data_IF_863248743779
#
_entry.id   IF_863248743779
#
_cell.length_a   1.000
_cell.length_b   1.000
_cell.length_c   1.000
_cell.angle_alpha   90.00
_cell.angle_beta   90.00
_cell.angle_gamma   90.00
#
_symmetry.space_group_name_H-M   'P 1'
#
loop_
_entity.id
_entity.type
_entity.pdbx_description
1 polymer ?
#
# COMPACT_ATOMS: atom_id res chain seq x y z
N UNK A 1 3.35 -11.91 16.77
CA UNK A 1 2.65 -13.10 15.30
C UNK A 1 3.71 -14.37 15.92
N UNK A 2 5.04 -14.12 16.28
CA UNK A 2 6.00 -15.46 16.17
C UNK A 2 5.64 -16.82 16.30
N UNK A 3 4.48 -16.68 17.40
CA UNK A 3 3.83 -17.94 18.04
C UNK A 3 3.27 -18.67 17.40
N UNK A 4 2.02 -18.29 16.46
CA UNK A 4 1.28 -18.51 15.95
C UNK A 4 1.45 -19.40 14.66
N UNK A 5 2.88 -18.89 13.78
CA UNK A 5 3.58 -19.37 12.64
C UNK A 5 4.36 -20.46 13.26
N UNK A 6 5.16 -20.53 14.15
CA UNK A 6 5.70 -21.95 14.83
C UNK A 6 4.48 -23.22 15.20
N UNK A 7 3.12 -22.56 15.49
CA UNK A 7 2.26 -23.71 15.92
C UNK A 7 1.66 -24.17 15.10
N UNK A 8 0.93 -23.07 13.94
CA UNK A 8 0.32 -23.42 12.58
C UNK A 8 1.37 -24.40 11.80
N UNK A 9 2.43 -24.28 11.51
CA UNK A 9 3.51 -25.14 10.45
C UNK A 9 3.57 -26.59 10.99
N UNK A 10 3.59 -26.66 12.21
CA UNK A 10 3.62 -28.21 12.28
C UNK A 10 1.91 -28.98 12.00
N UNK A 11 1.02 -28.19 11.43
CA UNK A 11 -0.48 -28.78 11.47
C UNK A 11 -0.76 -28.82 10.22
N UNK A 12 -0.87 -27.02 9.77
CA UNK A 12 -1.35 -26.85 8.11
C UNK A 12 -0.33 -26.18 7.52
N UNK A 13 -0.31 -26.31 6.23
CA UNK A 13 0.87 -25.70 5.00
C UNK A 13 0.23 -24.53 4.91
N UNK A 14 -0.95 -24.50 4.88
CA UNK A 14 -1.84 -23.18 4.43
C UNK A 14 -3.48 -22.86 4.97
N UNK A 15 -3.54 -21.88 5.27
CA UNK A 15 -4.95 -21.80 5.83
C UNK A 15 -5.63 -20.08 4.66
N UNK A 16 -6.97 -20.09 4.78
CA UNK A 16 -7.50 -19.07 3.85
C UNK A 16 -7.57 -18.16 5.71
N UNK A 17 -7.35 -16.76 4.79
CA UNK A 17 -7.44 -15.67 5.31
C UNK A 17 -8.75 -14.96 4.64
N UNK A 18 -9.60 -14.18 5.64
CA UNK A 18 -10.68 -13.43 5.13
C UNK A 18 -11.31 -12.16 4.18
N UNK A 19 -9.77 -12.64 3.43
CA UNK A 19 -9.43 -11.33 2.55
C UNK A 19 -9.85 -12.10 1.02
N UNK A 20 -10.63 -11.22 0.50
CA UNK A 20 -11.80 -11.46 -0.64
C UNK A 20 -11.71 -10.98 -1.62
N UNK A 21 -11.51 -10.91 -3.05
CA UNK A 21 -11.48 -9.79 -4.57
C UNK A 21 -13.06 -9.47 -4.73
N UNK A 22 -13.47 -8.75 -4.34
CA UNK A 22 -14.58 -8.43 -5.01
C UNK A 22 -14.98 -7.24 -6.36
N UNK A 23 -13.82 -8.18 -7.05
CA UNK A 23 -13.74 -7.43 -8.25
C UNK A 23 -14.49 -5.73 -8.77
N UNK A 24 -14.38 -5.22 -7.51
CA UNK A 24 -14.28 -3.51 -7.51
C UNK A 24 -12.75 -3.13 -6.88
N UNK A 25 -12.46 -2.25 -7.41
CA UNK A 25 -11.13 -1.88 -7.61
C UNK A 25 -11.00 -0.67 -6.55
N UNK A 26 -10.59 -0.28 -5.16
CA UNK A 26 -10.76 0.64 -5.08
C UNK A 26 -9.36 1.46 -4.19
N UNK A 27 -9.70 2.70 -4.11
CA UNK A 27 -8.44 3.24 -3.73
C UNK A 27 -8.18 2.90 -1.77
N UNK A 28 -6.54 2.55 -1.66
CA UNK A 28 -6.73 2.09 0.06
C UNK A 28 -5.40 2.81 0.69
N UNK A 29 -5.15 3.40 1.66
CA UNK A 29 -3.64 4.09 2.15
C UNK A 29 -3.00 2.40 2.77
N UNK A 30 -1.93 2.54 2.41
CA UNK A 30 -0.72 1.22 2.87
C UNK A 30 -0.86 1.24 4.22
N UNK A 31 -1.27 2.36 5.18
CA UNK A 31 -0.87 1.78 6.68
C UNK A 31 -2.28 1.71 7.12
N UNK A 32 -2.70 0.81 8.07
CA UNK A 32 -3.88 0.41 8.17
C UNK A 32 -4.69 1.55 9.04
N UNK A 33 -6.02 1.44 9.24
CA UNK A 33 -7.10 2.20 9.93
C UNK A 33 -7.03 3.65 9.72
N UNK A 34 -7.18 3.61 8.30
CA UNK A 34 -6.91 5.11 7.85
C UNK A 34 -8.38 5.34 6.95
N UNK A 35 -8.90 6.97 7.03
CA UNK A 35 -9.87 7.19 6.23
C UNK A 35 -9.38 7.56 4.70
N UNK A 36 -10.48 7.54 3.53
CA UNK A 36 -10.40 7.91 2.45
C UNK A 36 -10.99 9.45 2.44
N UNK A 37 -10.86 10.27 3.15
CA UNK A 37 -11.88 11.55 3.40
C UNK A 37 -10.85 13.17 2.74
N UNK A 38 -9.81 12.61 2.18
CA UNK A 38 -9.35 13.46 1.47
C UNK A 38 -8.69 12.92 -0.06
N UNK A 39 -8.56 13.79 -1.60
CA UNK A 39 -7.95 13.39 -2.51
C UNK A 39 -7.25 14.78 -2.86
N UNK A 40 -6.44 14.89 -3.17
CA UNK A 40 -5.70 15.94 -4.37
C UNK A 40 -5.40 15.22 -5.41
N UNK A 41 -6.09 14.31 -6.39
CA UNK A 41 -6.10 13.87 -7.70
C UNK A 41 -5.99 15.07 -8.99
N UNK A 42 -5.03 15.38 -9.20
CA UNK A 42 -5.09 16.28 -10.72
C UNK A 42 -6.03 16.04 -11.37
N UNK A 43 -6.53 16.99 -12.19
CA UNK A 43 -7.59 16.95 -13.21
C UNK A 43 -7.04 15.86 -14.23
N UNK A 44 -8.51 15.06 -14.51
CA UNK A 44 -8.85 13.51 -15.36
C UNK A 44 -7.92 12.55 -14.60
N UNK A 45 -7.61 12.55 -13.21
CA UNK A 45 -6.58 11.74 -12.68
C UNK A 45 -8.10 10.89 -11.53
N UNK A 46 -7.78 9.79 -10.89
CA UNK A 46 -7.30 8.46 -11.30
C UNK A 46 -7.86 8.10 -13.15
N UNK A 47 -6.82 7.48 -13.57
CA UNK A 47 -7.83 6.97 -15.24
C UNK A 47 -8.25 5.72 -14.94
N UNK A 48 -9.27 5.46 -15.16
CA UNK A 48 -9.84 4.60 -14.65
C UNK A 48 -10.04 3.17 -15.47
N UNK A 49 -8.82 3.23 -16.07
CA UNK A 49 -7.93 1.97 -17.29
C UNK A 49 -6.83 0.88 -16.23
N UNK A 50 -6.38 1.75 -15.36
CA UNK A 50 -5.22 0.98 -14.84
C UNK A 50 -6.04 0.14 -13.79
N UNK A 51 -6.08 -1.44 -14.04
CA UNK A 51 -6.29 -2.32 -13.31
C UNK A 51 -5.57 -2.01 -11.61
N UNK A 52 -4.14 -1.85 -11.80
CA UNK A 52 -3.37 -1.84 -10.86
C UNK A 52 -2.86 -0.30 -10.85
N UNK A 53 -2.78 0.53 -9.75
CA UNK A 53 -1.97 1.92 -9.37
C UNK A 53 -1.79 1.99 -8.61
N UNK A 54 -1.19 2.65 -8.67
CA UNK A 54 -0.45 3.19 -7.53
C UNK A 54 -0.26 4.62 -7.32
N UNK A 55 -0.33 5.70 -6.30
CA UNK A 55 -0.69 7.14 -6.43
C UNK A 55 0.92 8.00 -6.39
N UNK A 56 1.31 8.78 -6.82
CA UNK A 56 2.68 9.51 -7.08
C UNK A 56 2.27 11.37 -6.77
N UNK A 57 2.53 11.48 -5.34
CA UNK A 57 2.60 12.69 -5.85
C UNK A 57 3.46 13.27 -6.32
N UNK A 58 3.43 14.73 -7.08
CA UNK A 58 4.10 15.66 -7.98
C UNK A 58 4.52 16.64 -7.45
N UNK A 59 5.37 17.64 -8.35
CA UNK A 59 6.35 18.70 -8.17
C UNK A 59 4.93 20.04 -7.55
N UNK A 60 3.88 19.32 -8.00
CA UNK A 60 2.63 20.57 -7.81
C UNK A 60 2.09 20.40 -6.80
N UNK A 61 2.45 19.09 -6.15
CA UNK A 61 1.63 18.52 -4.72
C UNK A 61 0.04 17.79 -5.32
N UNK A 62 -0.15 17.84 -6.71
CA UNK A 62 -1.33 17.10 -7.41
C UNK A 62 -0.87 15.37 -7.43
N UNK A 63 -2.15 14.49 -7.71
CA UNK A 63 -1.91 12.79 -7.20
C UNK A 63 -1.99 12.57 -8.88
N UNK A 64 -1.50 11.71 -9.30
CA UNK A 64 -1.77 10.88 -10.29
C UNK A 64 -1.09 9.21 -10.28
N UNK A 65 -2.37 8.52 -10.81
CA UNK A 65 -1.72 6.98 -10.51
C UNK A 65 -0.78 6.51 -11.45
N UNK A 66 -0.08 5.58 -11.01
CA UNK A 66 1.07 5.19 -11.69
C UNK A 66 1.57 3.58 -11.48
N UNK A 67 1.97 2.90 -12.68
CA UNK A 67 1.91 1.60 -12.52
C UNK A 67 3.38 1.47 -11.26
N UNK A 68 2.37 0.11 -10.47
CA UNK A 68 3.28 -0.05 -9.02
C UNK A 68 4.74 -0.09 -9.34
N UNK A 69 5.10 -0.77 -10.40
CA UNK A 69 6.46 -1.36 -10.71
C UNK A 69 7.03 -0.04 -10.95
N UNK A 70 6.89 0.80 -11.35
CA UNK A 70 7.88 1.81 -11.82
C UNK A 70 8.76 2.29 -10.53
N UNK A 71 9.99 2.89 -10.64
CA UNK A 71 11.26 3.14 -10.27
C UNK A 71 11.00 4.49 -9.33
N UNK A 72 10.91 5.13 -8.52
CA UNK A 72 10.89 6.21 -7.74
C UNK A 72 11.08 6.48 -6.40
N UNK A 73 11.71 7.60 -6.09
CA UNK A 73 11.76 7.94 -4.71
C UNK A 73 10.59 8.11 -4.04
N UNK A 74 10.60 8.38 -2.48
CA UNK A 74 9.21 8.19 -2.08
C UNK A 74 9.20 8.42 -0.26
N UNK A 75 8.26 8.57 0.17
CA UNK A 75 7.52 9.45 1.82
C UNK A 75 7.58 8.33 2.40
N UNK A 76 8.33 8.67 3.39
CA UNK A 76 7.64 7.41 5.01
C UNK A 76 7.49 8.66 5.36
N UNK A 77 6.24 7.69 6.44
CA UNK A 77 5.74 8.45 7.22
C UNK A 77 6.37 8.59 8.72
N UNK A 78 6.86 9.55 9.44
CA UNK A 78 7.61 9.50 10.16
C UNK A 78 6.97 9.35 11.66
N UNK A 79 7.87 8.70 12.52
CA UNK A 79 7.29 8.13 13.75
C UNK A 79 7.11 9.36 14.70
N UNK A 80 5.76 9.69 15.48
CA UNK A 80 5.10 10.59 16.04
C UNK A 80 3.73 11.40 15.89
N UNK A 81 3.33 10.62 14.76
CA UNK A 81 1.76 11.75 14.28
C UNK A 81 1.96 12.82 13.86
N UNK A 82 2.88 13.55 14.23
CA UNK A 82 2.70 15.05 13.98
C UNK A 82 3.90 15.08 12.70
N UNK A 83 3.80 15.69 11.34
CA UNK A 83 4.51 15.98 10.96
C UNK A 83 5.51 15.68 9.96
N UNK A 84 6.52 14.60 10.69
CA UNK A 84 7.57 14.18 9.92
C UNK A 84 7.10 13.50 8.90
N UNK A 85 7.82 13.67 7.64
CA UNK A 85 7.96 13.27 6.48
C UNK A 85 9.92 12.64 6.23
N UNK A 86 9.62 11.27 6.10
CA UNK A 86 11.40 10.84 5.51
C UNK A 86 10.95 10.82 4.14
N UNK A 87 11.76 11.73 3.44
CA UNK A 87 12.52 11.59 1.75
C UNK A 87 13.36 10.24 1.80
N UNK A 88 13.58 9.40 0.82
CA UNK A 88 14.12 8.63 0.87
C UNK A 88 14.31 9.24 -0.72
N UNK A 89 15.65 9.48 -1.18
CA UNK A 89 16.06 9.52 -2.57
C UNK A 89 16.00 8.02 -3.44
N UNK A 90 16.33 7.24 -3.16
CA UNK A 90 16.65 5.69 -3.93
C UNK A 90 14.85 5.38 -4.82
N UNK A 91 15.83 4.85 -5.62
CA UNK A 91 14.36 4.71 -6.52
C UNK A 91 13.95 2.97 -6.62
N UNK A 92 12.98 3.28 -5.77
CA UNK A 92 12.17 1.48 -5.45
C UNK A 92 10.92 1.34 -6.44
N UNK A 93 10.34 0.19 -6.67
CA UNK A 93 8.76 0.16 -6.77
C UNK A 93 7.97 0.24 -5.72
N UNK A 94 6.69 0.82 -5.96
CA UNK A 94 6.08 1.11 -4.74
C UNK A 94 5.96 0.10 -3.92
N UNK A 95 5.65 -1.14 -4.42
CA UNK A 95 6.08 -2.23 -3.00
C UNK A 95 7.19 -2.70 -2.31
N UNK A 96 8.08 -2.11 -2.75
CA UNK A 96 9.84 -2.66 -2.16
C UNK A 96 9.77 -0.93 -1.74
N UNK A 97 9.48 0.07 -1.69
CA UNK A 97 9.23 1.35 -0.81
C UNK A 97 8.86 1.42 0.53
N UNK A 98 7.47 0.72 0.03
CA UNK A 98 6.56 0.37 1.53
C UNK A 98 7.15 -0.67 2.43
N UNK A 99 7.97 -1.57 2.16
CA UNK A 99 8.69 -2.74 2.91
C UNK A 99 9.79 -1.52 3.49
N UNK A 100 10.17 -0.93 2.61
CA UNK A 100 11.29 0.05 3.56
C UNK A 100 10.87 0.58 4.50
N UNK A 101 9.78 1.49 4.40
CA UNK A 101 9.49 2.34 6.11
C UNK A 101 8.61 1.65 6.48
N UNK A 102 8.69 0.06 6.12
CA UNK A 102 7.91 -0.68 7.31
C UNK A 102 9.45 -1.36 8.11
N UNK A 103 10.21 -1.46 7.11
CA UNK A 103 11.18 -1.96 8.12
C UNK A 103 12.25 -1.17 9.24
N UNK A 104 11.92 0.19 8.98
CA UNK A 104 12.05 1.50 10.05
C UNK A 104 11.02 1.78 10.97
N UNK A 105 9.82 0.73 10.88
CA UNK A 105 8.69 0.63 11.64
C UNK A 105 7.94 2.02 11.70
N UNK A 106 7.89 2.47 10.24
CA UNK A 106 6.45 2.96 10.15
C UNK A 106 5.77 2.73 8.67
N UNK A 107 5.42 3.42 7.85
CA UNK A 107 4.88 2.75 6.38
C UNK A 107 5.14 4.36 5.52
N UNK A 108 4.64 3.78 3.98
CA UNK A 108 4.15 5.15 3.01
C UNK A 108 3.08 5.96 3.63
N UNK A 109 3.53 7.31 3.48
CA UNK A 109 2.94 8.45 3.73
C UNK A 109 1.26 8.30 3.69
N UNK A 110 0.55 8.41 4.50
CA UNK A 110 -0.78 8.80 4.19
C UNK A 110 -1.12 10.22 3.96
N UNK A 111 -2.15 10.78 3.23
CA UNK A 111 -2.70 12.44 3.50
C UNK A 111 -4.06 12.80 3.68
N UNK A 112 -4.40 13.38 4.84
CA UNK A 112 -5.80 13.33 4.91
C UNK A 112 -5.99 14.78 4.81
N UNK A 113 -5.41 15.89 4.61
CA UNK A 113 -5.63 17.60 4.70
C UNK A 113 -4.79 17.73 3.63
N UNK A 114 -5.54 19.31 3.22
CA UNK A 114 -4.73 19.76 2.34
C UNK A 114 -3.27 20.72 3.26
N UNK A 115 -3.45 20.80 4.41
CA UNK A 115 -1.67 21.06 4.95
C UNK A 115 -1.19 19.84 5.07
N UNK A 116 -1.60 18.49 5.31
CA UNK A 116 -0.67 17.64 5.50
C UNK A 116 -0.07 17.73 3.66
N UNK A 117 -0.90 17.50 2.72
CA UNK A 117 -0.51 17.55 1.30
C UNK A 117 1.00 18.23 1.13
N UNK A 118 0.61 19.76 1.85
CA UNK A 118 1.58 20.66 1.60
C UNK A 118 3.01 20.79 2.20
N UNK A 119 2.65 19.18 3.36
CA UNK A 119 3.83 19.42 4.13
C UNK A 119 4.48 18.40 3.09
N UNK A 120 3.76 17.18 3.03
CA UNK A 120 4.38 16.27 2.29
C UNK A 120 5.28 16.73 0.90
N UNK A 121 4.68 17.72 -0.14
CA UNK A 121 5.15 18.24 -1.13
C UNK A 121 6.22 19.18 -0.76
N UNK A 122 6.62 19.66 0.34
CA UNK A 122 8.05 20.37 0.66
C UNK A 122 8.90 19.03 1.11
N UNK A 123 8.67 18.38 1.94
CA UNK A 123 9.80 16.95 2.10
C UNK A 123 10.08 16.32 0.90
N UNK A 124 9.17 16.06 0.34
CA UNK A 124 9.42 15.45 -1.43
C UNK A 124 10.73 16.69 -2.11
N UNK A 125 10.60 17.47 -1.51
CA UNK A 125 11.56 18.74 -2.73
C UNK A 125 10.97 18.84 -3.98
N UNK A 126 9.69 18.72 -4.24
CA UNK A 126 9.02 19.61 -5.24
C UNK A 126 9.09 18.05 -6.47
N UNK A 127 10.00 16.82 -5.81
CA UNK A 127 10.22 15.95 -6.76
C UNK A 127 8.97 14.51 -6.56
N UNK A 128 8.62 14.21 -7.98
CA UNK A 128 7.17 13.07 -7.72
C UNK A 128 8.04 11.63 -7.19
N UNK A 129 7.06 11.57 -6.16
CA UNK A 129 7.15 10.68 -5.21
C UNK A 129 6.06 10.13 -4.85
N UNK A 130 6.14 8.06 -4.35
CA UNK A 130 5.26 7.31 -3.90
C UNK A 130 4.73 7.55 -2.58
N UNK A 131 3.34 7.72 -2.43
CA UNK A 131 2.89 7.94 -1.46
C UNK A 131 2.25 6.40 -1.26
N UNK A 132 1.44 6.60 -0.15
CA UNK A 132 0.85 5.62 0.77
C UNK A 132 -0.92 4.89 0.07
N UNK A 133 -0.88 5.82 -0.91
CA UNK A 133 -2.54 4.99 -1.64
C UNK A 133 -2.55 4.74 -3.09
N UNK A 134 -2.88 3.42 -2.51
CA UNK A 134 -2.78 2.39 -3.93
C UNK A 134 -4.26 1.61 -4.06
N UNK A 135 -4.11 0.90 -5.31
CA UNK A 135 -5.51 0.53 -6.05
C UNK A 135 -5.79 -0.59 -5.42
N UNK A 136 -6.55 -1.66 -5.27
CA UNK A 136 -6.55 -3.04 -4.82
C UNK A 136 -8.29 -3.31 -4.72
N UNK A 137 -8.55 -4.27 -5.34
CA UNK A 137 -9.59 -4.62 -5.62
C UNK A 137 -10.15 -6.08 -3.97
N UNK A 138 -9.26 -6.15 -3.38
CA UNK A 138 -9.38 -6.72 -1.67
C UNK A 138 -9.67 -6.94 -1.13
N UNK A 139 -11.42 -6.79 -0.30
CA UNK A 139 -11.48 -6.20 1.11
C UNK A 139 -11.70 -7.85 1.88
N UNK A 140 -11.69 -7.22 3.42
CA UNK A 140 -11.73 -8.09 4.64
C UNK A 140 -13.00 -7.89 4.58
N UNK A 141 -13.72 -9.66 4.67
CA UNK A 141 -14.72 -10.49 4.98
C UNK A 141 -15.60 -10.32 6.28
N UNK A 142 -14.27 -9.51 7.19
CA UNK A 142 -14.83 -8.74 8.38
C UNK A 142 -15.39 -7.02 8.39
N UNK A 143 -15.24 -6.74 7.27
CA UNK A 143 -15.19 -5.26 6.74
C UNK A 143 -14.55 -4.25 6.65
N UNK A 144 -13.11 -4.86 7.84
CA UNK A 144 -12.70 -3.32 7.56
C UNK A 144 -11.58 -3.13 6.51
N UNK A 145 -11.46 -1.60 6.76
CA UNK A 145 -10.54 -1.01 5.66
C UNK A 145 -9.04 -1.31 5.45
N UNK A 146 -8.62 -2.24 6.54
CA UNK A 146 -6.93 -2.86 6.27
C UNK A 146 -6.49 -3.00 4.87
N UNK A 147 -5.83 -2.12 4.75
CA UNK A 147 -4.60 -2.31 3.70
C UNK A 147 -3.01 -3.09 3.58
N UNK A 148 -3.62 -3.73 4.86
CA UNK A 148 -2.62 -5.03 5.00
C UNK A 148 -2.49 -5.87 4.23
N UNK A 149 -1.22 -6.09 3.33
CA UNK A 149 -0.81 -7.05 2.35
C UNK A 149 0.33 -7.56 2.72
N UNK A 150 0.18 -8.87 2.80
CA UNK A 150 1.31 -9.74 2.84
C UNK A 150 1.46 -10.97 1.63
N UNK A 151 1.57 -10.47 0.46
CA UNK A 151 1.33 -11.16 -0.76
C UNK A 151 2.91 -11.75 -1.11
N UNK A 152 2.92 -12.69 -1.41
CA UNK A 152 4.46 -13.56 -1.81
C UNK A 152 4.40 -12.63 -3.17
N UNK A 153 5.76 -12.74 -3.50
CA UNK A 153 6.18 -11.77 -4.94
C UNK A 153 5.78 -12.74 -6.08
N UNK A 154 5.47 -12.03 -6.55
CA UNK A 154 4.61 -11.74 -7.72
C UNK A 154 2.88 -11.98 -7.57
N UNK A 155 2.40 -11.89 -6.25
CA UNK A 155 1.21 -12.11 -6.35
C UNK A 155 0.87 -10.90 -5.24
N UNK A 156 -0.54 -10.53 -5.39
CA UNK A 156 -1.63 -11.35 -6.43
C UNK A 156 -1.53 -11.32 -7.81
N UNK A 157 -1.31 -12.52 -8.64
CA UNK A 157 -1.37 -12.75 -10.30
C UNK A 157 -2.56 -12.22 -10.83
N UNK A 158 -4.00 -11.72 -9.95
CA UNK A 158 -5.14 -11.75 -10.64
C UNK A 158 -5.68 -12.82 -11.80
N UNK A 159 -4.76 -14.29 -12.04
CA UNK A 159 -5.53 -15.04 -13.32
C UNK A 159 -7.14 -15.07 -12.86
N UNK A 160 -8.27 -15.63 -13.68
CA UNK A 160 -9.25 -16.21 -13.48
C UNK A 160 -9.27 -16.90 -12.52
N UNK A 161 -11.04 -16.97 -11.73
CA UNK A 161 -10.71 -17.57 -10.26
C UNK A 161 -10.39 -17.87 -9.15
N UNK A 162 -9.41 -16.71 -8.52
CA UNK A 162 -8.73 -16.59 -7.50
C UNK A 162 -9.33 -15.38 -6.46
N UNK A 163 -10.76 -15.69 -6.53
CA UNK A 163 -11.26 -14.47 -5.05
C UNK A 163 -11.16 -14.84 -3.72
N UNK A 164 -10.44 -15.63 -3.90
CA UNK A 164 -9.96 -16.02 -2.38
C UNK A 164 -8.33 -15.91 -1.91
N UNK A 165 -8.20 -15.63 -0.40
CA UNK A 165 -6.56 -15.70 -0.55
C UNK A 165 -6.34 -16.74 1.13
N UNK A 166 -4.84 -17.36 0.56
CA UNK A 166 -4.33 -17.89 1.80
C UNK A 166 -3.13 -17.46 2.18
N UNK A 167 -2.74 -18.10 3.97
CA UNK A 167 -1.39 -17.94 4.07
C UNK A 167 -0.71 -18.72 4.20
N UNK A 168 0.52 -18.94 3.65
CA UNK A 168 1.31 -20.11 3.63
C UNK A 168 2.53 -20.14 4.93
N UNK A 169 1.96 -20.71 6.28
CA UNK A 169 2.85 -20.62 6.81
C UNK A 169 4.30 -21.02 6.87
N UNK A 170 4.83 -21.93 6.20
CA UNK A 170 6.17 -22.31 5.37
C UNK A 170 6.99 -21.50 4.89
N UNK A 171 6.12 -20.80 4.22
CA UNK A 171 6.91 -19.25 3.38
C UNK A 171 6.47 -18.07 4.27
N UNK A 172 6.87 -17.95 6.00
CA UNK A 172 6.33 -16.94 6.70
C UNK A 172 5.26 -16.33 6.94
N UNK A 173 4.12 -17.25 6.45
CA UNK A 173 2.72 -16.63 6.60
C UNK A 173 2.68 -15.96 5.02
N UNK A 174 3.34 -15.73 3.98
CA UNK A 174 3.11 -15.13 3.07
C UNK A 174 1.88 -15.61 2.18
N UNK A 175 1.22 -14.80 1.45
CA UNK A 175 -0.21 -15.25 0.76
C UNK A 175 -0.01 -15.63 -0.44
N UNK A 176 -0.57 -16.87 -0.77
CA UNK A 176 -1.09 -17.28 -2.41
C UNK A 176 -2.56 -16.57 -2.32
#
# INVERSE_FOLDING_TARGET
>A
MNNLISLASNVTIRAWIGLENERVWMWHWSRPHQDLDYFNWRAEEPQNNSRDGCAVLDGRGEWFDSDCTARRSFICQGKGGTGAYTFVAEAKSWRDAQIHCRDLASDLVSIHSAEENQAVLRASALQSVWIGLFKDPWKWSDGSLSSFRHWKPFQPNYLQDQDCVAAVFRDQGEWN
#
